data_IF_759358535110
#
_entry.id   IF_759358535110
#
_cell.length_a   1.000
_cell.length_b   1.000
_cell.length_c   1.000
_cell.angle_alpha   90.00
_cell.angle_beta   90.00
_cell.angle_gamma   90.00
#
_symmetry.space_group_name_H-M   'P 1'
#
loop_
_entity.id
_entity.type
_entity.pdbx_description
1 polymer ?
#
# COMPACT_ATOMS: atom_id res chain seq x y z
N UNK A 1 -18.33 -33.85 1.50
CA UNK A 1 -18.50 -32.40 1.60
C UNK A 1 -17.08 -32.00 1.85
N UNK A 2 -17.28 -30.72 1.00
CA UNK A 2 -15.78 -29.76 1.13
C UNK A 2 -15.32 -29.27 2.39
N UNK A 3 -14.91 -29.54 3.59
CA UNK A 3 -14.40 -28.68 4.70
C UNK A 3 -13.62 -27.93 4.57
N UNK A 4 -13.40 -26.40 4.33
CA UNK A 4 -12.61 -26.00 3.90
C UNK A 4 -12.50 -24.90 4.99
N UNK A 5 -11.53 -24.53 5.88
CA UNK A 5 -11.19 -23.56 6.86
C UNK A 5 -10.54 -22.76 6.93
N UNK A 6 -11.10 -21.37 6.73
CA UNK A 6 -10.42 -20.26 6.48
C UNK A 6 -9.49 -19.77 7.66
N UNK A 7 -8.43 -19.29 8.13
CA UNK A 7 -7.94 -18.61 9.00
C UNK A 7 -8.46 -16.57 8.96
N UNK A 8 -8.58 -16.19 10.22
CA UNK A 8 -9.29 -14.75 10.04
C UNK A 8 -7.86 -13.77 9.06
N UNK A 9 -6.95 -13.95 9.13
CA UNK A 9 -5.98 -13.60 8.35
C UNK A 9 -5.56 -13.85 6.87
N UNK A 10 -6.00 -14.84 6.54
CA UNK A 10 -6.44 -15.84 4.83
C UNK A 10 -7.69 -14.95 4.49
N UNK A 11 -8.42 -14.45 5.29
CA UNK A 11 -9.56 -13.81 5.04
C UNK A 11 -9.08 -12.21 4.79
N UNK A 12 -8.52 -11.79 5.58
CA UNK A 12 -7.79 -10.51 5.77
C UNK A 12 -7.07 -10.13 4.64
N UNK A 13 -6.13 -10.92 4.30
CA UNK A 13 -5.12 -11.11 2.76
C UNK A 13 -6.12 -11.06 1.42
N UNK A 14 -6.77 -12.09 1.59
CA UNK A 14 -7.56 -11.91 0.23
C UNK A 14 -8.78 -10.59 -0.17
N UNK A 15 -9.04 -10.05 1.51
CA UNK A 15 -9.87 -8.77 0.97
C UNK A 15 -9.37 -7.94 0.79
N UNK A 16 -7.76 -7.55 1.21
CA UNK A 16 -6.78 -6.33 1.15
C UNK A 16 -6.05 -6.53 -0.19
N UNK A 17 -6.47 -7.69 -0.98
CA UNK A 17 -6.21 -8.05 -2.73
C UNK A 17 -7.05 -7.69 -3.78
N UNK A 18 -8.06 -7.38 -2.74
CA UNK A 18 -9.03 -6.95 -4.02
C UNK A 18 -9.21 -5.30 -3.88
N UNK A 19 -8.39 -4.40 -3.31
CA UNK A 19 -8.45 -3.37 -3.03
C UNK A 19 -6.97 -3.00 -3.74
N UNK A 20 -7.07 -1.67 -4.76
CA UNK A 20 -6.01 -1.09 -5.99
C UNK A 20 -4.99 -0.54 -5.03
N UNK A 21 -3.41 -1.11 -4.94
CA UNK A 21 -2.65 -0.87 -4.11
C UNK A 21 -2.18 0.37 -5.02
N UNK A 22 -1.90 1.13 -4.12
CA UNK A 22 -0.86 2.35 -4.77
C UNK A 22 0.86 1.47 -4.20
N UNK A 23 1.58 1.48 -5.41
CA UNK A 23 2.98 1.26 -5.43
C UNK A 23 3.46 2.04 -4.08
N UNK A 24 3.42 2.70 -4.00
CA UNK A 24 4.37 3.76 -2.33
C UNK A 24 3.57 3.32 -1.51
N UNK A 25 2.19 3.00 -1.43
CA UNK A 25 1.22 2.81 -0.06
C UNK A 25 1.24 1.61 0.71
N UNK A 26 1.38 0.54 -0.30
CA UNK A 26 1.29 -0.60 -0.14
C UNK A 26 0.18 -1.36 0.50
N UNK A 27 0.44 -2.36 1.26
CA UNK A 27 -0.66 -2.98 2.21
C UNK A 27 -1.21 -2.42 3.20
N UNK A 28 -2.64 -2.46 3.50
CA UNK A 28 -3.20 -1.78 4.44
C UNK A 28 -3.38 -2.84 5.36
N UNK A 29 -2.66 -2.69 6.76
CA UNK A 29 -2.76 -3.59 7.92
C UNK A 29 -4.32 -3.60 8.44
N UNK A 30 -4.12 -4.44 8.23
CA UNK A 30 -6.03 -5.15 9.90
C UNK A 30 -5.54 -5.58 11.01
N UNK A 31 -5.27 -4.29 11.51
CA UNK A 31 -4.76 -4.66 12.79
C UNK A 31 -5.93 -3.90 14.07
N UNK A 32 -6.11 -4.63 15.31
CA UNK A 32 -7.44 -4.12 15.79
C UNK A 32 -7.37 -2.79 16.66
N UNK A 33 -6.53 -1.86 16.29
CA UNK A 33 -6.27 -0.61 16.88
C UNK A 33 -7.61 0.37 16.04
N UNK A 34 -7.56 0.88 16.52
CA UNK A 34 -8.92 2.25 15.92
C UNK A 34 -8.16 3.22 14.67
N UNK A 35 -6.61 3.46 14.69
CA UNK A 35 -5.92 3.59 13.62
C UNK A 35 -5.72 3.12 12.39
N UNK A 36 -5.98 3.34 11.18
CA UNK A 36 -5.85 3.09 9.77
C UNK A 36 -3.90 3.20 9.32
N UNK A 37 -3.67 2.09 9.31
CA UNK A 37 -1.68 1.78 8.95
C UNK A 37 -1.86 1.18 7.89
N UNK A 38 -0.28 1.60 7.11
CA UNK A 38 -0.56 0.81 6.23
C UNK A 38 1.45 0.01 6.06
N UNK A 39 1.50 -0.46 5.47
CA UNK A 39 3.00 -1.74 5.13
C UNK A 39 3.42 -1.11 3.81
N UNK A 40 4.17 -0.78 3.12
CA UNK A 40 4.97 -0.78 1.83
C UNK A 40 6.77 -1.41 2.46
N UNK A 41 7.11 -1.92 0.95
CA UNK A 41 8.56 -2.24 1.59
C UNK A 41 8.75 -1.52 0.25
N UNK A 42 9.94 -0.46 0.01
CA UNK A 42 10.23 -0.18 -1.60
C UNK A 42 11.45 -0.42 -1.61
N UNK A 43 11.83 -1.59 -3.02
CA UNK A 43 12.90 -1.89 -3.33
C UNK A 43 13.25 -0.91 -4.79
N UNK A 44 14.14 0.07 -4.88
CA UNK A 44 14.57 0.34 -6.22
C UNK A 44 14.56 -0.06 -7.29
N UNK A 45 14.92 -1.41 -6.57
CA UNK A 45 15.54 -2.41 -7.98
C UNK A 45 14.32 -3.11 -8.66
N UNK A 46 13.76 -3.27 -8.23
CA UNK A 46 12.12 -3.64 -8.60
C UNK A 46 11.46 -2.94 -9.86
N UNK A 47 11.66 -3.38 -10.87
CA UNK A 47 10.56 -3.06 -11.72
C UNK A 47 10.08 -1.66 -11.66
N UNK A 48 8.69 -2.05 -10.60
CA UNK A 48 7.75 -1.27 -10.00
C UNK A 48 7.90 0.23 -9.77
N UNK A 49 9.35 0.29 -9.05
CA UNK A 49 9.78 1.44 -8.65
C UNK A 49 10.94 2.33 -9.19
N UNK A 50 11.23 1.56 -10.40
CA UNK A 50 12.44 2.41 -11.06
C UNK A 50 12.21 3.73 -11.36
N UNK A 51 10.73 4.17 -11.23
CA UNK A 51 10.99 5.96 -11.32
C UNK A 51 11.45 6.46 -10.05
N UNK A 52 11.81 5.79 -9.32
CA UNK A 52 12.25 6.49 -8.01
C UNK A 52 13.80 6.87 -8.32
N UNK A 53 14.48 5.75 -9.25
CA UNK A 53 16.03 5.98 -9.48
C UNK A 53 16.04 7.49 -10.31
N UNK A 54 15.03 7.69 -11.08
CA UNK A 54 15.39 9.34 -11.60
C UNK A 54 15.78 10.74 -10.38
N UNK A 55 15.44 10.49 -8.89
CA UNK A 55 15.86 11.37 -8.69
C UNK A 55 16.71 11.17 -7.53
N UNK A 56 18.03 12.00 -8.55
CA UNK A 56 18.97 11.80 -7.94
C UNK A 56 19.92 12.84 -7.39
N UNK A 57 20.31 12.97 -6.30
CA UNK A 57 21.09 14.42 -5.31
C UNK A 57 22.59 14.09 -5.50
N UNK A 58 23.66 14.43 -5.88
CA UNK A 58 25.16 14.57 -5.63
C UNK A 58 25.55 12.60 -5.40
N UNK A 59 24.87 11.89 -6.63
CA UNK A 59 25.29 10.48 -6.94
C UNK A 59 24.64 9.64 -5.77
N UNK A 60 23.97 10.23 -5.08
CA UNK A 60 22.68 9.56 -3.70
C UNK A 60 21.23 9.42 -4.88
N UNK A 61 20.54 8.08 -4.76
CA UNK A 61 18.97 8.07 -5.09
C UNK A 61 18.26 8.45 -3.36
N UNK A 62 17.09 9.20 -3.68
CA UNK A 62 16.93 9.93 -2.59
C UNK A 62 15.45 9.67 -2.55
N UNK A 63 14.76 9.22 -1.75
CA UNK A 63 13.44 9.04 -1.84
C UNK A 63 12.76 10.65 -2.22
N UNK A 64 12.11 11.27 -3.13
CA UNK A 64 11.31 11.84 -3.58
C UNK A 64 10.45 12.80 -2.16
N UNK A 65 10.47 13.71 -1.75
CA UNK A 65 9.74 14.67 -0.94
C UNK A 65 8.18 14.73 -1.31
N UNK A 66 8.01 15.21 -3.15
CA UNK A 66 6.61 14.75 -3.15
C UNK A 66 5.73 13.23 -2.97
N UNK A 67 6.56 12.82 -3.03
CA UNK A 67 5.94 10.99 -2.91
C UNK A 67 5.87 10.45 -1.66
N UNK A 68 6.02 11.69 -0.55
CA UNK A 68 5.58 11.42 0.39
C UNK A 68 4.05 12.12 0.28
N UNK A 69 3.82 13.34 -0.39
CA UNK A 69 2.22 13.82 -0.47
C UNK A 69 1.20 12.43 -1.32
N UNK A 70 1.89 11.89 -2.04
CA UNK A 70 1.17 10.91 -3.16
C UNK A 70 0.54 10.12 -1.68
N UNK A 71 1.69 9.42 -1.14
CA UNK A 71 1.64 8.27 0.35
C UNK A 71 0.14 8.95 0.72
N UNK A 72 0.30 10.02 1.36
CA UNK A 72 -1.34 10.79 1.99
C UNK A 72 -2.50 10.68 1.25
N UNK A 73 -2.20 11.13 -0.16
CA UNK A 73 -3.34 11.37 -1.02
C UNK A 73 -3.53 9.89 -1.22
N UNK A 74 -2.68 8.75 -1.65
CA UNK A 74 -3.30 7.81 -1.80
C UNK A 74 -4.27 7.04 -0.56
N UNK A 75 -3.58 7.06 0.94
CA UNK A 75 -4.19 7.04 2.08
C UNK A 75 -5.59 7.81 2.13
N UNK A 76 -5.75 9.00 2.00
CA UNK A 76 -6.97 9.39 2.09
C UNK A 76 -8.12 8.98 0.88
N UNK A 77 -7.42 8.65 -0.12
CA UNK A 77 -8.81 8.32 -0.98
C UNK A 77 -9.23 6.35 -1.19
N UNK A 78 -7.94 5.92 -0.49
CA UNK A 78 -8.46 4.37 0.27
C UNK A 78 -9.36 4.53 1.82
N UNK A 79 -9.16 5.92 2.55
CA UNK A 79 -10.32 5.96 3.74
C UNK A 79 -11.38 6.34 3.60
N UNK A 80 -11.61 7.50 2.56
CA UNK A 80 -12.75 8.13 2.26
C UNK A 80 -13.19 8.55 1.07
N UNK A 81 -12.54 7.72 -0.10
CA UNK A 81 -13.33 7.20 -1.52
C UNK A 81 -13.68 6.12 -1.89
N UNK A 82 -13.25 5.59 -1.06
CA UNK A 82 -13.36 3.76 -1.70
C UNK A 82 -14.79 3.12 -1.19
N UNK A 83 -15.69 4.34 -0.06
CA UNK A 83 -16.65 4.27 0.38
C UNK A 83 -17.78 4.05 -0.34
N UNK A 84 -18.05 4.50 -1.76
CA UNK A 84 -18.79 5.22 -2.61
C UNK A 84 -19.62 3.86 -3.43
N UNK A 85 -19.08 2.84 -3.30
CA UNK A 85 -19.09 1.53 -4.11
C UNK A 85 -20.42 0.94 -3.28
N UNK A 86 -20.99 1.29 -2.71
CA UNK A 86 -22.06 0.06 -1.92
C UNK A 86 -23.91 0.58 -1.87
#
# INVERSE_FOLDING_TARGET
SSCWYESKESVIKRLANRIQTHPLLGVRQLSGQTTATWRSLININLSQYAFLKDHKIQDGILFPAVALLEIVAAGYRQLFLSTDNK
#
